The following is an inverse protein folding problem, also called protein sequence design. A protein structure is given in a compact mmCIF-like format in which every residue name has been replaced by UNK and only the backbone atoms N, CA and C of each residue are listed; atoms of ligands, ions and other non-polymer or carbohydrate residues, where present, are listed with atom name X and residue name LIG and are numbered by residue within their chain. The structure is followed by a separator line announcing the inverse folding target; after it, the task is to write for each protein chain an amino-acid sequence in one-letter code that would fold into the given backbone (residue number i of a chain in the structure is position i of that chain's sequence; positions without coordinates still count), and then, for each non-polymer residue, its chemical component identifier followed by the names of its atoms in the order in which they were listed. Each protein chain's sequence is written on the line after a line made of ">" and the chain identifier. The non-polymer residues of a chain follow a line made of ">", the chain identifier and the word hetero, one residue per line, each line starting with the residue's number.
data_IF_519959021942
#
_entry.id   IF_519959021942
#
_cell.length_a   1.000
_cell.length_b   1.000
_cell.length_c   1.000
_cell.angle_alpha   90.00
_cell.angle_beta   90.00
_cell.angle_gamma   90.00
#
_symmetry.space_group_name_H-M   'P 1'
#
loop_
_entity.id
_entity.type
_entity.pdbx_description
1 polymer ?
#
# COMPACT_ATOMS: atom_id res chain seq x y z
N UNK A 1 -20.21 12.07 33.57
CA UNK A 1 -19.30 11.23 34.50
C UNK A 1 -18.49 10.58 33.62
N UNK A 2 -17.19 11.13 34.13
CA UNK A 2 -16.53 9.96 33.14
C UNK A 2 -16.62 8.46 33.10
N UNK A 3 -16.37 7.32 32.16
CA UNK A 3 -16.55 6.25 32.43
C UNK A 3 -15.57 5.70 32.69
N UNK A 4 -15.52 4.52 33.71
CA UNK A 4 -14.63 4.08 34.28
C UNK A 4 -13.43 3.54 32.92
N UNK A 5 -12.27 3.29 33.82
CA UNK A 5 -11.02 2.86 32.56
C UNK A 5 -11.25 1.38 31.90
N UNK A 6 -11.96 0.60 33.58
CA UNK A 6 -12.54 -0.94 32.63
C UNK A 6 -13.38 -0.90 31.81
N UNK A 7 -14.37 0.13 31.55
CA UNK A 7 -15.79 0.11 30.74
C UNK A 7 -15.05 0.65 29.44
N UNK A 8 -13.82 1.52 28.62
CA UNK A 8 -13.23 1.75 27.82
C UNK A 8 -12.20 0.37 27.38
N UNK A 9 -11.71 -0.05 27.97
CA UNK A 9 -11.49 -1.93 28.15
C UNK A 9 -12.66 -2.64 27.02
N UNK A 10 -13.62 -2.47 28.09
CA UNK A 10 -14.67 -3.93 27.90
C UNK A 10 -14.93 -3.69 26.18
N UNK A 11 -15.53 -2.17 26.27
CA UNK A 11 -15.95 -1.41 24.77
C UNK A 11 -15.08 -1.92 23.40
N UNK A 12 -13.46 -1.54 23.87
CA UNK A 12 -12.19 -1.96 22.94
C UNK A 12 -12.86 -3.61 22.71
N UNK A 13 -12.60 -4.15 23.45
CA UNK A 13 -12.64 -5.82 23.31
C UNK A 13 -13.76 -6.11 22.47
N UNK A 14 -14.73 -5.52 22.92
CA UNK A 14 -16.06 -6.03 22.05
C UNK A 14 -16.37 -5.51 20.60
N UNK A 15 -15.51 -4.44 20.51
CA UNK A 15 -15.27 -4.14 18.65
C UNK A 15 -14.31 -5.46 18.18
N UNK A 16 -13.25 -6.39 18.53
CA UNK A 16 -12.30 -6.48 18.34
C UNK A 16 -12.47 -8.20 18.27
N UNK A 17 -13.59 -8.49 18.79
CA UNK A 17 -14.52 -9.64 19.05
C UNK A 17 -14.08 -10.73 20.03
N UNK A 18 -13.24 -10.19 20.89
CA UNK A 18 -12.47 -10.97 22.46
C UNK A 18 -13.61 -10.39 23.59
N UNK A 19 -14.68 -10.04 23.30
CA UNK A 19 -15.17 -9.41 24.57
C UNK A 19 -15.64 -10.77 25.40
N UNK A 20 -16.05 -11.88 25.09
CA UNK A 20 -16.47 -13.29 25.91
C UNK A 20 -15.04 -13.41 26.80
N UNK A 21 -13.61 -13.57 26.59
CA UNK A 21 -12.18 -13.11 26.78
C UNK A 21 -12.46 -12.27 27.65
N UNK A 22 -12.74 -11.01 27.04
CA UNK A 22 -12.94 -9.72 28.45
C UNK A 22 -14.06 -10.07 29.49
N UNK A 23 -14.98 -10.24 29.60
CA UNK A 23 -15.79 -10.83 29.85
C UNK A 23 -15.54 -11.23 31.33
N UNK A 24 -14.72 -12.50 30.68
CA UNK A 24 -14.03 -14.19 31.36
C UNK A 24 -13.41 -13.32 32.94
N UNK A 25 -12.39 -12.05 31.82
CA UNK A 25 -11.21 -11.94 33.04
C UNK A 25 -11.45 -11.12 34.06
N UNK A 26 -12.69 -10.05 33.81
CA UNK A 26 -13.36 -9.09 34.37
C UNK A 26 -14.23 -9.87 35.65
N UNK A 27 -14.53 -10.71 35.13
CA UNK A 27 -15.19 -11.95 36.55
C UNK A 27 -14.78 -12.58 36.96
N UNK A 28 -13.05 -12.84 36.75
CA UNK A 28 -12.34 -13.65 37.59
C UNK A 28 -11.32 -12.55 38.60
N UNK A 29 -11.23 -10.96 38.32
CA UNK A 29 -10.55 -10.32 38.87
C UNK A 29 -11.44 -9.93 40.07
N UNK A 30 -12.41 -9.66 39.36
CA UNK A 30 -14.05 -9.10 40.40
C UNK A 30 -13.81 -10.30 41.24
N UNK A 31 -14.02 -11.67 41.07
CA UNK A 31 -13.83 -12.99 42.02
C UNK A 31 -13.28 -12.97 43.41
N UNK A 32 -11.73 -12.37 42.99
CA UNK A 32 -10.40 -12.70 43.52
C UNK A 32 -10.76 -11.76 44.46
N UNK A 33 -11.84 -10.59 44.61
CA UNK A 33 -12.00 -9.39 45.59
C UNK A 33 -13.29 -9.65 46.19
N UNK A 34 -13.82 -9.53 47.53
CA UNK A 34 -14.57 -9.98 48.18
C UNK A 34 -15.79 -8.87 48.25
N UNK A 35 -16.31 -9.06 46.83
CA UNK A 35 -17.83 -8.17 46.45
C UNK A 35 -19.13 -8.68 46.97
N UNK A 36 -19.81 -8.01 47.63
CA UNK A 36 -21.02 -8.25 48.06
C UNK A 36 -22.04 -9.20 47.10
N UNK A 37 -22.92 -9.98 47.23
CA UNK A 37 -23.50 -10.29 46.60
C UNK A 37 -24.36 -9.85 45.49
N UNK A 38 -24.49 -8.45 45.65
CA UNK A 38 -25.85 -7.65 45.28
C UNK A 38 -24.95 -6.94 44.22
N UNK A 39 -23.50 -6.55 44.44
CA UNK A 39 -22.82 -5.87 43.40
C UNK A 39 -22.19 -7.03 42.25
N UNK A 40 -22.28 -8.37 42.42
CA UNK A 40 -21.77 -9.73 41.37
C UNK A 40 -23.03 -9.51 40.28
N UNK A 41 -24.47 -9.40 41.12
CA UNK A 41 -25.97 -9.39 40.17
C UNK A 41 -25.83 -8.47 39.40
N UNK A 42 -25.20 -7.01 39.84
CA UNK A 42 -25.37 -5.98 39.25
C UNK A 42 -24.28 -5.84 37.86
N UNK A 43 -23.28 -6.88 38.10
CA UNK A 43 -22.39 -6.80 36.88
C UNK A 43 -22.35 -7.85 35.94
N UNK A 44 -23.48 -9.06 36.48
CA UNK A 44 -23.74 -10.15 35.41
C UNK A 44 -24.84 -9.26 34.63
N UNK A 45 -25.80 -8.33 35.40
CA UNK A 45 -26.76 -7.71 34.42
C UNK A 45 -26.23 -6.74 33.34
N UNK A 46 -25.14 -6.27 33.79
CA UNK A 46 -24.57 -5.41 33.00
C UNK A 46 -24.07 -6.33 31.82
N UNK A 47 -23.16 -6.81 31.85
CA UNK A 47 -22.52 -7.99 31.27
C UNK A 47 -23.41 -8.35 30.24
N UNK A 48 -24.83 -9.20 30.69
CA UNK A 48 -25.61 -9.68 30.09
C UNK A 48 -26.31 -8.25 28.62
N UNK A 49 -26.82 -6.93 29.63
CA UNK A 49 -27.39 -6.10 28.70
C UNK A 49 -25.99 -5.60 27.65
N UNK A 50 -24.89 -5.14 27.87
CA UNK A 50 -24.06 -5.46 27.25
C UNK A 50 -23.56 -6.12 25.84
N UNK A 51 -23.84 -7.77 26.01
CA UNK A 51 -24.24 -8.31 25.16
C UNK A 51 -25.09 -8.80 23.86
N UNK A 52 -26.05 -8.31 24.88
CA UNK A 52 -27.78 -8.19 24.25
C UNK A 52 -27.68 -6.96 23.49
N UNK A 53 -26.43 -5.93 23.58
CA UNK A 53 -26.68 -4.92 22.71
C UNK A 53 -25.51 -5.08 21.70
N UNK A 54 -24.86 -5.67 22.00
CA UNK A 54 -23.19 -6.17 20.80
C UNK A 54 -24.18 -7.25 20.02
N UNK A 55 -24.87 -8.44 20.34
CA UNK A 55 -25.46 -9.18 19.22
C UNK A 55 -26.37 -8.49 18.47
N UNK A 56 -26.70 -7.17 19.10
CA UNK A 56 -28.18 -6.25 18.28
C UNK A 56 -26.74 -5.62 17.17
N UNK A 57 -26.00 -4.89 17.67
CA UNK A 57 -25.48 -3.95 16.29
C UNK A 57 -24.78 -5.19 15.78
N UNK A 58 -24.30 -6.44 15.97
CA UNK A 58 -23.21 -7.24 15.17
C UNK A 58 -24.20 -7.96 14.53
N UNK A 59 -26.13 -8.25 14.39
CA UNK A 59 -27.27 -8.46 13.45
C UNK A 59 -27.42 -7.70 12.63
N UNK A 60 -27.41 -6.24 12.91
CA UNK A 60 -27.75 -4.94 12.47
C UNK A 60 -26.74 -4.47 11.57
N UNK A 61 -25.54 -4.69 11.75
CA UNK A 61 -24.23 -4.67 11.02
C UNK A 61 -24.43 -5.53 9.86
N UNK A 62 -24.49 -6.91 10.25
CA UNK A 62 -24.86 -7.83 9.04
C UNK A 62 -25.85 -7.76 7.96
N UNK A 63 -27.30 -7.56 8.84
CA UNK A 63 -28.16 -7.33 7.60
C UNK A 63 -27.83 -6.20 6.96
N UNK A 64 -26.91 -5.37 6.77
CA UNK A 64 -26.42 -4.18 5.86
C UNK A 64 -25.05 -4.48 5.41
N UNK A 65 -24.48 -5.47 5.81
CA UNK A 65 -23.12 -6.06 5.36
C UNK A 65 -22.80 -7.14 4.14
N UNK A 66 -23.46 -7.25 3.28
CA UNK A 66 -23.66 -7.99 2.17
C UNK A 66 -23.29 -7.59 1.08
N UNK A 67 -23.30 -6.21 0.87
CA UNK A 67 -22.43 -5.15 -0.33
C UNK A 67 -21.58 -4.33 0.80
N UNK A 68 -20.66 -3.81 -0.16
CA UNK A 68 -19.44 -2.63 0.05
C UNK A 68 -20.23 -1.89 0.66
N UNK A 69 -19.68 -1.31 1.77
CA UNK A 69 -20.40 -0.10 2.51
C UNK A 69 -19.36 1.01 3.22
N UNK A 70 -19.14 2.08 3.13
CA UNK A 70 -18.26 3.36 3.47
C UNK A 70 -17.84 2.74 5.07
N UNK A 71 -16.56 2.84 5.53
CA UNK A 71 -16.26 2.19 6.90
C UNK A 71 -15.47 3.72 7.14
N UNK A 72 -15.85 3.76 8.81
CA UNK A 72 -15.33 4.77 9.46
C UNK A 72 -14.32 3.94 10.48
N UNK A 73 -12.65 4.93 9.59
CA UNK A 73 -12.35 4.10 10.20
C UNK A 73 -11.34 4.70 11.69
N UNK A 74 -11.50 3.76 12.80
CA UNK A 74 -11.50 4.53 14.03
C UNK A 74 -10.43 3.88 14.85
N UNK A 75 -9.65 3.62 14.09
CA UNK A 75 -7.86 3.01 14.65
C UNK A 75 -7.16 3.49 14.88
N UNK A 76 -6.88 5.24 14.14
CA UNK A 76 -5.72 6.00 14.24
C UNK A 76 -4.68 5.86 13.29
N UNK A 77 -5.08 4.65 12.77
CA UNK A 77 -3.69 4.20 11.50
C UNK A 77 -4.21 5.10 9.83
N UNK A 78 -3.63 5.20 9.52
CA UNK A 78 -3.66 6.06 8.37
C UNK A 78 -4.48 4.82 7.12
N UNK A 79 -3.27 3.81 7.55
CA UNK A 79 -3.25 2.54 6.23
C UNK A 79 -4.07 1.72 7.56
N UNK A 80 -4.82 1.41 7.21
CA UNK A 80 -5.49 -0.28 8.18
C UNK A 80 -5.75 -1.67 7.33
N UNK A 81 -4.87 -2.77 7.54
CA UNK A 81 -4.72 -3.79 6.77
C UNK A 81 -6.16 -4.15 6.16
N UNK A 82 -7.08 -4.39 7.27
CA UNK A 82 -8.25 -4.96 6.59
C UNK A 82 -9.23 -3.68 5.96
N UNK A 83 -8.75 -2.35 5.95
CA UNK A 83 -9.08 -1.01 5.05
C UNK A 83 -8.39 -1.23 3.71
N UNK A 84 -9.45 -0.63 2.30
CA UNK A 84 -8.70 -0.32 1.20
C UNK A 84 -8.67 0.92 0.99
N UNK A 85 -7.29 1.17 0.62
CA UNK A 85 -7.26 2.47 -0.29
C UNK A 85 -6.89 3.86 0.60
N UNK A 86 -6.72 4.76 0.18
CA UNK A 86 -6.49 6.20 0.90
C UNK A 86 -7.30 7.23 0.81
N UNK A 87 -8.10 8.34 1.89
CA UNK A 87 -8.97 8.90 1.70
C UNK A 87 -9.07 9.76 0.31
N UNK A 88 -10.35 9.97 -0.44
CA UNK A 88 -10.20 10.65 -1.58
C UNK A 88 -10.51 12.19 -1.58
N UNK A 89 -10.51 12.66 -2.40
CA UNK A 89 -11.03 14.63 -2.41
C UNK A 89 -11.67 14.33 -3.47
N UNK A 90 -12.50 15.14 -3.44
CA UNK A 90 -14.06 14.96 -4.63
C UNK A 90 -13.48 14.72 -6.24
N UNK A 91 -12.57 15.55 -6.51
CA UNK A 91 -12.03 15.78 -7.71
C UNK A 91 -11.68 13.92 -8.01
N UNK A 92 -10.85 13.65 -7.22
CA UNK A 92 -10.49 12.16 -7.43
C UNK A 92 -11.43 11.14 -7.20
N UNK A 93 -12.46 11.51 -6.02
CA UNK A 93 -13.65 10.50 -6.51
C UNK A 93 -14.10 10.53 -8.01
N UNK A 94 -14.46 11.45 -8.46
CA UNK A 94 -15.86 11.91 -9.35
C UNK A 94 -14.64 11.56 -10.88
N UNK A 95 -13.42 11.36 -11.22
CA UNK A 95 -12.61 11.15 -11.86
C UNK A 95 -12.28 9.44 -11.66
N UNK A 96 -12.47 8.99 -10.57
CA UNK A 96 -12.68 7.30 -10.25
C UNK A 96 -14.22 7.17 -10.77
N UNK A 97 -14.81 7.70 -10.53
CA UNK A 97 -16.52 7.01 -10.80
C UNK A 97 -16.67 7.13 -12.32
N UNK A 98 -16.27 8.23 -12.93
CA UNK A 98 -16.55 8.78 -14.66
C UNK A 98 -15.94 7.74 -15.09
N UNK A 99 -14.75 6.70 -14.65
CA UNK A 99 -14.09 5.56 -15.22
C UNK A 99 -14.70 4.73 -15.38
N UNK A 100 -15.83 4.47 -14.28
CA UNK A 100 -16.48 2.75 -14.23
C UNK A 100 -17.88 2.58 -14.80
N UNK A 101 -18.70 0.93 -15.79
CA UNK A 101 -19.35 0.74 -16.28
C UNK A 101 -20.32 1.56 -15.70
N UNK A 102 -20.63 2.81 -15.89
CA UNK A 102 -22.21 3.25 -15.78
C UNK A 102 -23.17 3.95 -17.07
N UNK A 103 -23.01 3.50 -18.19
CA UNK A 103 -23.42 3.34 -19.33
C UNK A 103 -22.17 4.64 -20.28
N UNK A 104 -20.65 5.48 -19.68
CA UNK A 104 -20.51 5.67 -20.23
C UNK A 104 -19.70 5.35 -20.94
N UNK A 105 -19.57 6.06 -22.44
CA UNK A 105 -19.00 5.93 -23.56
C UNK A 105 -17.56 5.40 -23.88
N UNK A 106 -17.19 4.46 -22.75
CA UNK A 106 -15.81 4.38 -22.83
C UNK A 106 -15.27 4.02 -24.34
N UNK A 107 -14.78 5.27 -25.13
CA UNK A 107 -13.88 5.27 -26.19
C UNK A 107 -12.48 4.68 -26.46
N UNK A 108 -11.40 3.25 -27.06
CA UNK A 108 -10.27 4.14 -26.97
C UNK A 108 -9.42 5.26 -26.84
N UNK A 109 -10.36 6.34 -27.21
CA UNK A 109 -9.59 7.69 -27.80
C UNK A 109 -10.07 7.94 -26.29
N UNK A 110 -10.69 8.03 -25.67
CA UNK A 110 -10.92 8.68 -24.11
C UNK A 110 -9.95 8.15 -23.01
N UNK A 111 -9.36 6.86 -23.39
CA UNK A 111 -8.15 6.04 -22.73
C UNK A 111 -7.15 6.60 -23.43
N UNK A 112 -6.76 6.38 -24.24
CA UNK A 112 -5.59 7.24 -24.94
C UNK A 112 -5.45 9.08 -24.45
N UNK A 113 -6.49 10.09 -24.66
CA UNK A 113 -6.45 10.97 -23.83
C UNK A 113 -6.32 10.92 -22.37
N UNK A 114 -6.87 10.25 -21.76
CA UNK A 114 -6.00 10.11 -19.93
C UNK A 114 -4.70 9.85 -19.89
N UNK A 115 -4.57 8.68 -20.67
CA UNK A 115 -2.77 8.20 -20.53
C UNK A 115 -2.05 9.44 -21.11
N UNK A 116 -2.34 10.23 -22.42
CA UNK A 116 -1.46 11.10 -22.89
C UNK A 116 -1.53 12.29 -21.89
N UNK A 117 -2.46 12.82 -21.03
CA UNK A 117 -2.75 13.63 -20.02
C UNK A 117 -1.21 13.06 -18.52
N UNK A 118 -2.14 11.99 -18.30
CA UNK A 118 -1.30 11.42 -17.25
C UNK A 118 0.08 11.33 -17.90
N UNK A 119 0.83 11.09 -18.97
CA UNK A 119 2.33 11.21 -19.43
C UNK A 119 2.89 12.46 -19.10
N UNK A 120 1.77 13.56 -19.92
CA UNK A 120 2.20 14.92 -19.87
C UNK A 120 2.65 15.68 -18.26
N UNK A 121 1.81 14.88 -17.70
CA UNK A 121 2.11 15.16 -16.08
C UNK A 121 2.97 14.79 -15.33
N UNK A 122 3.68 13.50 -15.54
CA UNK A 122 4.58 13.02 -15.26
C UNK A 122 5.72 13.23 -15.87
N UNK A 123 5.65 13.65 -17.64
CA UNK A 123 6.95 14.36 -17.67
C UNK A 123 7.30 15.86 -16.99
N UNK A 124 6.56 16.78 -17.14
CA UNK A 124 6.25 17.91 -16.21
C UNK A 124 6.74 18.34 -15.43
N UNK A 125 6.30 17.25 -13.87
CA UNK A 125 6.65 17.00 -12.77
C UNK A 125 7.66 16.28 -12.85
N UNK A 126 7.97 15.33 -13.10
CA UNK A 126 9.19 14.40 -12.70
C UNK A 126 10.37 13.91 -13.82
N UNK A 127 9.79 14.45 -15.13
CA UNK A 127 10.77 14.10 -16.35
C UNK A 127 10.68 12.63 -16.37
N UNK A 128 9.67 11.76 -16.18
CA UNK A 128 9.55 10.56 -16.54
C UNK A 128 8.10 10.13 -17.02
N UNK A 129 8.06 9.07 -17.68
CA UNK A 129 6.51 8.16 -17.87
C UNK A 129 6.23 7.71 -17.21
N UNK A 130 5.03 7.06 -17.13
CA UNK A 130 4.39 5.85 -16.30
C UNK A 130 3.13 5.26 -17.10
N UNK A 131 3.20 3.72 -17.27
CA UNK A 131 2.14 3.00 -17.02
C UNK A 131 1.18 2.62 -16.06
N UNK A 132 -0.20 2.49 -15.18
CA UNK A 132 -0.78 2.49 -14.49
C UNK A 132 -0.81 0.95 -14.00
N UNK A 133 -1.20 0.14 -13.48
CA UNK A 133 -0.69 -1.46 -12.67
C UNK A 133 -2.06 -0.78 -11.29
N UNK A 134 -3.31 -1.79 -11.34
CA UNK A 134 -4.57 -1.55 -10.23
C UNK A 134 -3.69 -2.02 -9.05
N UNK A 135 -2.91 -1.96 -8.85
CA UNK A 135 -2.02 -2.77 -7.17
C UNK A 135 -0.53 -2.79 -7.42
N UNK A 136 0.38 -2.69 -6.56
CA UNK A 136 1.60 -2.74 -6.29
C UNK A 136 1.69 -4.29 -6.90
N UNK A 137 1.05 -5.25 -6.37
CA UNK A 137 0.97 -6.66 -6.96
C UNK A 137 1.25 -7.11 -7.95
N UNK A 138 0.05 -6.26 -9.10
CA UNK A 138 -0.18 -6.32 -10.78
C UNK A 138 0.73 -5.47 -11.07
N UNK A 139 1.54 -4.66 -10.44
CA UNK A 139 2.87 -3.98 -10.88
C UNK A 139 3.85 -5.18 -11.38
N UNK A 140 4.48 -5.29 -10.02
CA UNK A 140 4.93 -6.84 -10.09
C UNK A 140 4.91 -7.94 -10.98
N UNK A 141 4.03 -7.99 -10.78
CA UNK A 141 3.70 -9.36 -12.02
C UNK A 141 3.43 -9.15 -13.66
N UNK A 142 3.82 -7.88 -13.77
CA UNK A 142 3.81 -7.24 -15.19
C UNK A 142 4.98 -7.33 -15.38
N UNK A 143 5.28 -6.47 -14.65
CA UNK A 143 6.84 -6.07 -14.59
C UNK A 143 7.87 -7.48 -15.04
N UNK A 144 7.62 -8.84 -13.93
CA UNK A 144 8.05 -10.16 -13.91
C UNK A 144 7.58 -10.94 -15.14
N UNK A 145 6.64 -11.03 -15.93
CA UNK A 145 5.84 -11.46 -16.83
C UNK A 145 6.52 -10.83 -18.36
N UNK A 146 7.10 -9.68 -18.19
CA UNK A 146 7.37 -9.19 -19.56
C UNK A 146 9.11 -9.52 -19.34
N UNK A 147 9.62 -9.92 -18.16
CA UNK A 147 11.13 -10.47 -18.02
C UNK A 147 11.28 -11.88 -18.63
N UNK A 148 10.25 -12.54 -17.63
CA UNK A 148 10.46 -13.87 -17.64
C UNK A 148 11.00 -14.49 -18.63
N UNK A 149 10.79 -14.16 -20.34
CA UNK A 149 11.25 -14.99 -21.23
C UNK A 149 12.45 -15.08 -21.45
N UNK A 150 13.37 -14.34 -21.11
CA UNK A 150 14.33 -13.30 -21.33
C UNK A 150 15.30 -13.34 -20.01
N UNK A 151 15.10 -13.37 -18.99
CA UNK A 151 15.73 -12.74 -17.71
C UNK A 151 15.55 -13.77 -16.13
N UNK A 152 16.68 -14.19 -15.68
CA UNK A 152 16.74 -14.68 -14.76
C UNK A 152 16.31 -13.67 -13.64
N UNK A 153 15.61 -13.86 -12.67
CA UNK A 153 14.81 -12.62 -12.00
C UNK A 153 15.46 -12.88 -10.05
N UNK A 154 16.72 -11.86 -10.41
CA UNK A 154 17.65 -12.37 -9.25
C UNK A 154 17.07 -11.05 -7.78
N UNK A 155 16.92 -11.93 -6.73
CA UNK A 155 16.44 -11.18 -5.94
C UNK A 155 17.43 -11.51 -3.94
N UNK A 156 18.18 -10.36 -4.10
CA UNK A 156 18.92 -10.33 -2.74
C UNK A 156 18.15 -10.61 -1.48
N UNK A 157 18.27 -11.74 -1.03
CA UNK A 157 17.86 -11.87 0.56
C UNK A 157 17.20 -10.96 1.34
N UNK A 158 18.40 -9.84 1.47
CA UNK A 158 18.30 -8.62 2.16
C UNK A 158 16.94 -7.99 1.75
N UNK A 159 16.35 -7.81 0.79
CA UNK A 159 15.30 -7.01 -0.06
C UNK A 159 14.07 -7.63 0.17
N UNK A 160 13.72 -8.35 1.26
CA UNK A 160 12.46 -9.40 1.48
C UNK A 160 11.34 -7.63 1.31
N UNK A 161 10.45 -8.46 0.60
CA UNK A 161 9.05 -7.65 0.69
C UNK A 161 8.31 -8.55 0.47
N UNK A 162 7.04 -8.19 1.83
CA UNK A 162 5.85 -9.21 1.34
C UNK A 162 4.62 -8.33 1.54
N UNK A 163 3.74 -7.63 0.44
CA UNK A 163 2.37 -6.93 0.13
C UNK A 163 1.40 -7.63 1.41
N UNK A 164 0.80 -6.41 2.21
CA UNK A 164 -0.45 -6.56 3.39
C UNK A 164 -1.49 -7.76 3.10
N UNK A 165 -1.36 -8.27 1.19
CA UNK A 165 -3.02 -9.47 1.32
C UNK A 165 -1.95 -10.34 0.04
N UNK A 166 -0.54 -9.83 -0.02
CA UNK A 166 0.25 -10.89 -0.98
C UNK A 166 0.66 -12.01 -0.67
N UNK A 167 1.60 -12.52 -1.23
CA UNK A 167 2.57 -13.85 -1.20
C UNK A 167 3.87 -12.61 -1.24
N UNK A 168 4.95 -13.65 -0.38
CA UNK A 168 6.35 -12.91 -0.59
C UNK A 168 7.30 -12.74 -1.95
N UNK A 169 7.51 -11.35 -1.65
CA UNK A 169 7.91 -10.87 -3.34
C UNK A 169 8.25 -12.35 -4.01
N UNK A 170 9.39 -13.28 -3.91
CA UNK A 170 9.95 -14.52 -4.99
C UNK A 170 8.78 -15.24 -5.38
N UNK A 171 7.32 -15.13 -4.37
CA UNK A 171 6.42 -16.18 -4.73
C UNK A 171 5.61 -15.64 -5.90
N UNK A 172 5.56 -14.32 -5.73
CA UNK A 172 4.94 -13.72 -6.95
C UNK A 172 5.81 -13.28 -8.27
N UNK A 173 6.76 -13.47 -7.83
CA UNK A 173 7.84 -13.57 -9.59
C UNK A 173 7.90 -14.38 -10.28
N UNK A 174 8.00 -15.83 -9.17
CA UNK A 174 7.55 -17.45 -9.67
C UNK A 174 5.93 -17.48 -10.04
N UNK A 175 5.36 -16.70 -10.28
CA UNK A 175 3.93 -16.79 -10.26
C UNK A 175 3.55 -16.38 -11.10
N UNK A 176 4.31 -15.59 -11.79
CA UNK A 176 4.28 -14.62 -12.90
C UNK A 176 5.23 -15.47 -13.91
N UNK A 177 5.33 -16.34 -13.56
CA UNK A 177 6.39 -17.28 -14.55
C UNK A 177 8.03 -17.24 -14.45
N UNK A 178 8.33 -15.93 -13.57
CA UNK A 178 9.84 -15.71 -13.70
C UNK A 178 10.94 -16.68 -13.37
N UNK A 179 11.85 -17.06 -13.38
CA UNK A 179 12.73 -18.11 -13.16
C UNK A 179 13.47 -17.07 -11.89
N UNK A 180 13.38 -17.79 -10.48
CA UNK A 180 13.62 -16.49 -9.35
C UNK A 180 15.21 -17.33 -9.13
N UNK A 181 16.24 -16.31 -8.66
CA UNK A 181 16.90 -16.92 -7.86
C UNK A 181 17.53 -15.67 -6.91
N UNK A 182 17.60 -16.51 -5.85
CA UNK A 182 17.36 -15.82 -4.25
C UNK A 182 19.07 -15.75 -4.04
N UNK A 183 19.78 -14.32 -3.72
CA UNK A 183 21.19 -14.38 -3.42
C UNK A 183 21.55 -13.91 -2.26
N UNK A 184 22.79 -13.99 -1.52
CA UNK A 184 23.07 -13.43 -0.27
C UNK A 184 22.60 -14.00 0.70
N UNK A 185 22.47 -12.99 2.04
CA UNK A 185 22.08 -13.46 3.23
C UNK A 185 20.80 -11.83 3.55
N UNK A 186 20.48 -12.26 4.86
CA UNK A 186 19.67 -11.67 5.59
C UNK A 186 20.38 -10.24 5.66
N UNK A 187 21.71 -10.57 5.87
CA UNK A 187 22.63 -8.97 6.49
C UNK A 187 22.90 -8.66 5.53
N UNK A 188 23.19 -8.94 3.94
CA UNK A 188 23.55 -8.41 2.99
C UNK A 188 23.74 -9.40 2.01
N UNK A 189 24.62 -8.63 0.82
CA UNK A 189 24.81 -9.48 -0.48
C UNK A 189 26.58 -9.19 -1.02
N UNK A 190 27.19 -10.42 -0.80
CA UNK A 190 28.49 -9.72 -1.04
C UNK A 190 28.66 -10.39 -3.05
N UNK A 191 29.68 -9.94 -3.62
CA UNK A 191 30.18 -9.80 -5.28
C UNK A 191 30.09 -11.56 -5.45
N UNK A 192 30.64 -12.46 -4.48
CA UNK A 192 30.53 -13.82 -5.12
C UNK A 192 29.22 -14.57 -4.73
N UNK A 193 28.45 -13.83 -4.23
CA UNK A 193 26.77 -14.27 -4.05
C UNK A 193 25.94 -14.17 -5.23
N UNK A 194 26.72 -13.27 -6.50
CA UNK A 194 25.35 -12.92 -7.35
C UNK A 194 26.19 -14.15 -8.43
N UNK A 195 24.79 -14.75 -9.55
CA UNK A 195 25.03 -15.61 -10.60
C UNK A 195 26.20 -15.31 -11.65
N UNK A 196 27.10 -16.01 -11.74
CA UNK A 196 27.65 -15.57 -12.91
C UNK A 196 27.08 -15.30 -14.07
N UNK A 197 27.41 -13.93 -14.84
CA UNK A 197 26.87 -13.12 -15.85
C UNK A 197 26.39 -14.41 -17.02
N UNK A 198 25.70 -15.09 -16.91
CA UNK A 198 25.45 -16.38 -18.25
C UNK A 198 26.35 -16.15 -19.39
N UNK A 199 26.65 -16.97 -19.96
CA UNK A 199 27.44 -16.92 -20.87
C UNK A 199 26.88 -16.44 -22.10
N UNK A 200 27.68 -15.70 -23.05
CA UNK A 200 27.10 -15.33 -24.45
C UNK A 200 25.63 -15.81 -25.00
N UNK A 201 25.46 -16.56 -24.57
CA UNK A 201 23.39 -17.09 -24.84
C UNK A 201 23.23 -17.58 -24.32
N UNK A 202 23.40 -17.20 -23.08
CA UNK A 202 22.14 -17.65 -21.22
C UNK A 202 21.36 -16.43 -21.38
N UNK A 203 20.31 -16.59 -20.24
CA UNK A 203 19.65 -15.55 -19.73
C UNK A 203 20.22 -14.54 -19.56
N UNK A 204 19.62 -13.23 -19.77
CA UNK A 204 20.56 -11.95 -18.77
C UNK A 204 19.52 -12.30 -17.53
N UNK A 205 20.05 -11.54 -16.49
CA UNK A 205 19.74 -11.24 -15.24
C UNK A 205 18.99 -9.89 -14.75
N UNK A 206 17.69 -9.91 -13.93
CA UNK A 206 17.09 -8.82 -13.68
C UNK A 206 16.93 -9.08 -12.45
N UNK A 207 17.68 -7.73 -11.34
CA UNK A 207 17.21 -7.69 -10.10
C UNK A 207 16.56 -7.28 -9.75
N UNK A 208 15.66 -7.13 -8.44
CA UNK A 208 14.26 -6.60 -7.88
C UNK A 208 15.12 -6.07 -6.44
N UNK A 209 15.49 -4.89 -6.45
CA UNK A 209 15.64 -3.69 -5.10
C UNK A 209 14.74 -3.71 -4.65
N UNK A 210 14.57 -4.14 -3.13
CA UNK A 210 13.52 -3.35 -2.24
C UNK A 210 14.32 -1.66 -2.00
N UNK A 211 13.58 -0.50 -1.80
CA UNK A 211 13.78 0.57 -1.67
C UNK A 211 13.04 0.90 0.16
N UNK A 212 13.55 0.84 0.97
CA UNK A 212 13.26 1.23 2.14
C UNK A 212 13.67 2.44 2.43
N UNK A 213 13.00 3.56 2.95
CA UNK A 213 13.19 4.75 3.11
C UNK A 213 13.71 4.62 4.51
N UNK A 214 15.40 5.95 4.77
CA UNK A 214 16.29 6.06 5.57
C UNK A 214 15.56 5.69 7.16
N UNK A 215 15.76 5.27 8.10
CA UNK A 215 15.44 4.91 9.27
C UNK A 215 14.79 3.87 9.76
N UNK A 216 14.16 3.36 8.63
CA UNK A 216 13.09 2.25 8.91
C UNK A 216 14.41 1.11 9.63
N UNK A 217 13.58 0.32 10.37
CA UNK A 217 14.58 -0.86 11.12
C UNK A 217 14.66 -2.20 10.37
N UNK A 218 14.10 -1.48 8.62
CA UNK A 218 14.11 -2.91 7.38
C UNK A 218 16.05 -2.25 7.10
N UNK A 219 16.01 -3.65 7.19
CA UNK A 219 17.44 -3.75 6.70
C UNK A 219 18.08 -2.68 5.52
N UNK A 220 19.53 -1.89 5.78
CA UNK A 220 19.72 -0.79 4.52
C UNK A 220 20.45 -2.08 3.64
N UNK A 221 20.36 -1.10 2.07
CA UNK A 221 21.39 -1.71 1.43
C UNK A 221 22.47 -1.48 1.22
N UNK A 222 23.38 -0.89 2.84
CA UNK A 222 24.50 -0.78 2.87
C UNK A 222 25.78 -2.06 2.36
N UNK A 223 25.18 -3.00 2.82
CA UNK A 223 25.66 -4.86 2.91
C UNK A 223 25.53 -4.98 2.01
N UNK A 224 24.93 -4.53 0.60
CA UNK A 224 25.11 -5.01 -0.82
C UNK A 224 26.43 -4.57 -1.35
N UNK A 225 27.05 -5.63 -2.27
CA UNK A 225 28.55 -5.32 -2.95
C UNK A 225 27.92 -5.74 -4.37
N UNK A 226 27.92 -4.77 -5.42
CA UNK A 226 27.40 -5.50 -6.68
C UNK A 226 28.61 -5.94 -7.60
N UNK A 227 28.85 -6.86 -7.91
CA UNK A 227 29.88 -7.72 -9.50
C UNK A 227 29.91 -6.07 -10.21
N UNK A 228 30.98 -6.17 -11.23
CA UNK A 228 30.70 -5.24 -12.37
C UNK A 228 30.19 -5.92 -13.07
N UNK A 229 29.75 -6.97 -13.89
CA UNK A 229 29.06 -7.46 -14.58
C UNK A 229 27.12 -7.49 -14.33
N UNK A 230 26.88 -6.29 -13.32
CA UNK A 230 26.22 -5.38 -12.84
C UNK A 230 25.29 -4.51 -13.77
N UNK A 231 26.06 -3.85 -14.47
CA UNK A 231 26.31 -2.52 -15.45
C UNK A 231 25.40 -3.40 -16.45
N UNK A 232 25.74 -4.51 -16.79
CA UNK A 232 24.38 -5.21 -18.11
C UNK A 232 23.22 -5.81 -17.70
N UNK A 233 23.04 -5.49 -16.22
CA UNK A 233 21.41 -6.35 -15.77
C UNK A 233 20.30 -5.09 -15.85
N UNK A 234 18.93 -5.76 -15.84
CA UNK A 234 18.19 -4.67 -15.55
C UNK A 234 17.86 -4.67 -13.84
N UNK A 235 17.91 -2.91 -13.50
CA UNK A 235 17.71 -2.88 -12.32
C UNK A 235 16.18 -2.30 -12.10
N UNK A 236 15.53 -3.44 -11.22
CA UNK A 236 14.12 -2.84 -10.56
C UNK A 236 13.88 -2.42 -9.28
N UNK A 237 13.34 -1.12 -9.26
CA UNK A 237 13.24 -0.05 -7.74
C UNK A 237 11.79 -0.61 -7.10
N UNK A 238 11.67 -1.15 -5.89
CA UNK A 238 10.05 -1.37 -5.58
C UNK A 238 10.80 -0.16 -4.34
N UNK A 239 9.52 0.78 -3.76
CA UNK A 239 9.26 1.29 -3.11
C UNK A 239 8.37 1.09 -2.58
N UNK A 240 7.96 0.16 -2.02
CA UNK A 240 7.12 -0.34 -1.34
C UNK A 240 5.82 0.71 -0.22
N UNK A 241 7.08 1.39 0.28
CA UNK A 241 6.19 2.68 1.51
C UNK A 241 6.99 3.73 1.30
N UNK A 242 6.42 4.87 1.41
CA UNK A 242 7.78 6.13 1.57
C UNK A 242 7.28 6.96 2.84
N UNK A 243 8.20 8.08 3.05
CA UNK A 243 7.96 8.38 4.01
C UNK A 243 6.88 10.00 4.46
N UNK A 244 5.83 9.87 4.53
CA UNK A 244 5.39 11.25 5.47
C UNK A 244 6.55 12.32 6.09
N UNK A 245 7.13 12.95 5.39
CA UNK A 245 7.84 14.36 6.89
C UNK A 245 7.06 14.70 7.37
N UNK A 246 6.52 14.85 8.59
CA UNK A 246 5.66 15.48 9.23
C UNK A 246 6.92 16.63 10.21
N UNK A 247 7.36 18.02 9.27
CA UNK A 247 7.92 18.89 9.75
C UNK A 247 8.48 19.84 9.31
N UNK A 248 7.91 20.96 9.37
CA UNK A 248 8.01 22.55 8.46
C UNK A 248 8.80 22.63 7.36
N UNK A 249 8.04 21.89 6.62
CA UNK A 249 8.32 22.37 5.13
C UNK A 249 7.27 21.37 4.28
N UNK A 250 6.79 22.00 3.17
CA UNK A 250 5.98 21.48 2.09
C UNK A 250 5.41 19.69 3.03
N UNK A 251 4.42 18.98 2.33
CA UNK A 251 4.66 17.14 1.96
C UNK A 251 5.63 17.46 1.10
N UNK A 252 6.86 17.31 1.09
CA UNK A 252 7.69 17.35 0.05
C UNK A 252 6.86 16.60 -1.05
N UNK A 253 6.57 17.31 -2.01
CA UNK A 253 5.39 17.11 -2.71
C UNK A 253 5.84 15.53 -3.81
N UNK A 254 4.87 15.13 -4.52
CA UNK A 254 5.37 14.40 -5.82
C UNK A 254 6.79 14.44 -5.92
N UNK A 255 7.58 15.08 -6.07
CA UNK A 255 8.75 15.53 -6.38
C UNK A 255 9.70 14.61 -5.45
N UNK A 256 9.68 14.00 -4.13
CA UNK A 256 10.42 13.83 -3.03
C UNK A 256 9.97 12.17 -2.96
N UNK A 257 8.78 11.79 -3.83
CA UNK A 257 8.61 10.58 -3.95
C UNK A 257 8.51 10.08 -4.87
N UNK A 258 8.69 10.86 -6.41
CA UNK A 258 9.01 10.00 -7.53
C UNK A 258 10.45 11.38 -7.93
N UNK A 259 11.76 11.14 -6.83
CA UNK A 259 12.98 11.15 -7.24
C UNK A 259 13.55 11.23 -8.47
N UNK A 260 13.45 11.67 -9.58
CA UNK A 260 14.22 11.94 -10.69
C UNK A 260 15.55 11.00 -10.99
N UNK A 261 16.28 11.52 -10.16
CA UNK A 261 17.70 10.52 -9.98
C UNK A 261 17.44 9.42 -9.89
N UNK A 262 16.74 8.69 -8.76
CA UNK A 262 16.08 7.46 -8.22
C UNK A 262 15.63 6.82 -9.48
N UNK A 263 14.40 7.67 -9.73
CA UNK A 263 14.12 6.46 -11.46
C UNK A 263 14.81 6.64 -12.80
N UNK A 264 16.45 7.23 -12.98
CA UNK A 264 16.72 7.25 -13.76
C UNK A 264 18.31 6.16 -13.58
N UNK A 265 18.12 5.93 -12.36
CA UNK A 265 19.53 4.77 -12.22
C UNK A 265 18.64 3.36 -12.13
N UNK A 266 17.76 3.28 -12.66
CA UNK A 266 16.70 1.84 -12.59
C UNK A 266 16.22 1.85 -13.93
N UNK A 267 16.33 0.49 -14.72
CA UNK A 267 15.32 0.35 -15.71
C UNK A 267 14.08 0.37 -16.08
N UNK A 268 13.60 -0.42 -14.56
CA UNK A 268 12.05 0.21 -14.30
C UNK A 268 11.49 0.89 -12.79
N UNK A 269 10.98 1.84 -12.02
CA UNK A 269 10.73 2.22 -10.29
C UNK A 269 9.30 1.76 -10.41
N UNK A 270 8.77 1.04 -9.70
CA UNK A 270 7.15 1.15 -9.06
C UNK A 270 6.79 1.29 -7.63
N UNK A 271 6.08 2.40 -7.70
CA UNK A 271 5.61 2.84 -6.95
C UNK A 271 4.33 3.00 -6.20
N UNK A 272 3.69 2.86 -5.04
CA UNK A 272 2.47 2.61 -4.82
C UNK A 272 1.68 3.94 -4.76
N UNK A 273 0.87 4.60 -6.04
CA UNK A 273 -0.56 5.40 -5.79
C UNK A 273 -1.52 5.40 -4.81
N UNK A 274 -1.77 4.85 -3.56
CA UNK A 274 -2.39 5.64 -3.03
C UNK A 274 -1.50 5.85 -1.78
N UNK A 275 -0.70 5.08 -1.07
CA UNK A 275 -0.24 5.54 0.34
C UNK A 275 0.87 6.95 0.14
N UNK A 276 1.37 7.43 -0.60
CA UNK A 276 2.25 7.98 -1.11
C UNK A 276 1.54 9.38 -1.81
N UNK A 277 1.30 9.50 -2.69
CA UNK A 277 0.27 9.96 -4.11
C UNK A 277 -1.11 10.45 -3.34
N UNK A 278 -1.69 9.33 -2.42
CA UNK A 278 -2.82 9.90 -2.12
C UNK A 278 -3.99 9.55 -3.20
N UNK A 279 -3.43 9.16 -4.26
CA UNK A 279 -4.46 8.58 -5.59
C UNK A 279 -5.00 7.53 -5.11
N UNK A 280 -5.93 6.63 -5.50
CA UNK A 280 -6.79 5.40 -5.28
C UNK A 280 -5.77 4.53 -5.37
N UNK A 281 -5.88 2.83 -4.42
CA UNK A 281 -5.01 1.65 -4.88
C UNK A 281 -4.70 1.85 -6.15
N UNK A 282 -3.41 1.76 -6.24
CA UNK A 282 -2.64 1.35 -7.93
C UNK A 282 -1.37 1.39 -7.39
N UNK A 283 -0.29 1.04 -8.69
CA UNK A 283 0.91 1.38 -8.53
C UNK A 283 1.17 1.91 -9.95
N UNK A 284 2.41 2.88 -9.71
CA UNK A 284 3.26 3.49 -11.19
C UNK A 284 4.18 2.53 -11.70
N UNK A 285 4.54 2.19 -13.06
CA UNK A 285 5.72 1.85 -13.29
C UNK A 285 6.22 3.21 -13.71
N UNK A 286 7.23 3.42 -13.57
CA UNK A 286 8.09 4.48 -13.69
C UNK A 286 9.36 4.25 -14.90
N UNK A 287 9.70 4.92 -15.72
CA UNK A 287 11.08 4.29 -16.71
C UNK A 287 11.07 4.91 -17.83
N UNK A 288 11.58 4.36 -18.69
CA UNK A 288 12.09 4.85 -20.16
C UNK A 288 10.56 4.29 -21.25
N UNK A 289 10.48 4.97 -22.25
CA UNK A 289 9.23 4.58 -23.02
C UNK A 289 9.37 3.56 -23.56
N UNK A 290 11.02 2.69 -23.93
CA UNK A 290 11.08 1.61 -24.33
C UNK A 290 10.82 0.43 -23.03
N UNK A 291 11.16 0.64 -21.61
CA UNK A 291 10.95 0.18 -20.99
C UNK A 291 9.58 -0.29 -20.59
N UNK A 292 8.54 0.59 -20.30
CA UNK A 292 7.23 0.63 -20.32
C UNK A 292 6.90 0.29 -21.47
N UNK A 293 6.87 0.31 -22.71
CA UNK A 293 6.54 -0.57 -24.00
C UNK A 293 6.66 -1.81 -23.77
N UNK A 294 7.72 -2.44 -23.46
CA UNK A 294 7.77 -4.00 -22.84
C UNK A 294 7.43 -4.35 -22.08
N UNK A 295 7.03 -3.52 -21.51
CA UNK A 295 5.97 -4.48 -19.91
C UNK A 295 4.05 -4.31 -20.62
N UNK A 296 4.06 -3.17 -21.52
CA UNK A 296 2.79 -3.30 -21.70
C UNK A 296 2.66 -3.98 -23.15
N UNK A 297 3.48 -4.55 -23.52
CA UNK A 297 3.52 -5.71 -24.20
C UNK A 297 3.45 -7.24 -23.65
N UNK A 298 3.13 -7.34 -22.34
CA UNK A 298 3.11 -8.82 -21.86
C UNK A 298 1.88 -9.09 -22.09
N UNK A 299 1.39 -10.24 -22.23
CA UNK A 299 0.19 -10.73 -21.63
C UNK A 299 -0.58 -10.28 -20.59
N UNK A 300 0.36 -10.25 -19.84
CA UNK A 300 -0.35 -10.12 -18.41
C UNK A 300 -0.51 -8.56 -18.48
N UNK A 301 -0.72 -8.07 -19.08
CA UNK A 301 -0.57 -6.52 -18.77
C UNK A 301 -2.00 -6.36 -19.14
N UNK A 302 -3.05 -7.36 -19.71
CA UNK A 302 -4.51 -6.78 -20.66
C UNK A 302 -4.97 -6.71 -18.90
N UNK A 303 -4.41 -7.64 -17.59
CA UNK A 303 -5.35 -8.32 -16.89
C UNK A 303 -4.75 -7.38 -15.37
N UNK A 304 -3.24 -6.90 -15.62
CA UNK A 304 -2.31 -6.43 -14.07
C UNK A 304 -2.49 -4.82 -14.30
N UNK A 305 -3.19 -4.16 -15.79
CA UNK A 305 -3.23 -2.85 -15.97
C UNK A 305 -4.63 -1.85 -15.19
N UNK A 306 -4.63 -0.86 -14.86
CA UNK A 306 -5.36 -0.09 -14.39
C UNK A 306 -6.58 -0.13 -14.86
N UNK A 307 -8.06 0.08 -14.64
CA UNK A 307 -9.39 0.77 -14.99
C UNK A 307 -8.91 1.87 -15.31
N UNK A 308 -9.96 2.63 -16.66
CA UNK A 308 -9.59 4.11 -16.56
C UNK A 308 -10.00 4.90 -15.94
N UNK A 309 -11.20 4.12 -15.02
CA UNK A 309 -11.36 5.18 -13.89
C UNK A 309 -10.01 5.16 -12.79
N UNK A 310 -9.41 4.73 -12.76
CA UNK A 310 -7.86 4.65 -11.82
C UNK A 310 -7.02 5.47 -12.61
N UNK A 311 -6.80 5.38 -13.71
CA UNK A 311 -5.91 6.08 -14.52
C UNK A 311 -6.42 7.40 -14.26
N UNK A 312 -7.75 8.01 -14.19
CA UNK A 312 -7.90 9.59 -14.57
C UNK A 312 -7.74 9.80 -12.80
N UNK A 313 -8.07 9.10 -11.89
CA UNK A 313 -8.56 9.80 -10.72
C UNK A 313 -6.40 9.57 -10.50
N UNK A 314 -5.93 8.71 -10.61
CA UNK A 314 -4.08 8.54 -9.97
C UNK A 314 -4.02 10.41 -11.51
N UNK A 315 -4.24 10.54 -12.44
CA UNK A 315 -4.02 11.96 -13.14
C UNK A 315 -4.59 13.07 -12.28
N UNK A 316 -6.00 12.83 -12.06
CA UNK A 316 -6.38 14.21 -11.41
C UNK A 316 -5.73 14.62 -10.30
N UNK A 317 -5.55 13.11 -9.56
CA UNK A 317 -4.30 13.59 -8.11
C UNK A 317 -2.93 14.09 -8.60
N UNK A 318 -2.16 13.88 -9.41
CA UNK A 318 -0.83 14.46 -9.75
C UNK A 318 -0.67 15.54 -10.58
N UNK A 319 -1.93 16.19 -11.20
CA UNK A 319 -2.19 17.12 -11.74
C UNK A 319 -2.61 18.22 -11.01
N UNK A 320 -2.81 18.24 -9.51
CA UNK A 320 -3.29 19.57 -8.21
C UNK A 320 -1.41 20.46 -8.26
N UNK A 321 -2.18 21.10 -7.76
CA UNK A 321 -1.25 22.32 -7.03
C UNK A 321 0.28 21.41 -6.00
N UNK A 322 1.53 21.40 -6.12
CA UNK A 322 2.19 20.56 -5.27
C UNK A 322 2.15 21.18 -3.58
N UNK A 323 1.18 22.53 -3.44
CA UNK A 323 1.26 23.43 -1.95
C UNK A 323 -0.47 22.35 -2.23
N UNK A 324 -1.03 21.79 -2.75
CA UNK A 324 -2.39 21.25 -2.51
C UNK A 324 -1.76 20.38 -1.52
N UNK A 325 -2.74 20.45 0.29
CA UNK A 325 -2.84 19.58 0.75
C UNK A 325 -3.46 18.13 0.79
N UNK A 326 -3.35 17.57 0.15
CA UNK A 326 -3.96 16.20 0.22
C UNK A 326 -4.63 15.48 1.84
N UNK A 327 -5.99 14.95 1.44
CA UNK A 327 -6.51 14.24 2.64
C UNK A 327 -5.81 13.54 3.58
N UNK A 328 -4.45 12.64 3.11
CA UNK A 328 -3.83 12.16 4.26
C UNK A 328 -2.77 13.32 5.23
N UNK A 329 -2.45 13.99 4.48
CA UNK A 329 -2.18 15.23 4.96
C UNK A 329 -2.42 16.27 5.89
N UNK A 330 -3.65 16.29 5.40
CA UNK A 330 -4.37 17.10 6.74
C UNK A 330 -4.69 16.32 7.59
N UNK A 331 -5.01 15.12 7.57
CA UNK A 331 -4.97 14.04 8.85
C UNK A 331 -3.89 14.19 9.54
N UNK A 332 -2.71 14.37 9.06
CA UNK A 332 -1.61 14.04 9.92
C UNK A 332 -0.83 15.25 10.76
N UNK A 333 -1.29 16.79 10.08
CA UNK A 333 -1.65 17.89 9.96
C UNK A 333 -2.29 18.56 11.70
N UNK A 334 -3.14 17.45 11.91
CA UNK A 334 -4.76 18.00 13.49
C UNK A 334 -3.28 17.64 14.22
N UNK A 335 -4.03 19.20 14.87
CA UNK A 335 -2.78 18.88 16.26
C UNK A 335 -3.54 18.15 17.44
N UNK A 336 -2.49 18.30 18.50
CA UNK A 336 -3.15 17.25 19.23
C UNK A 336 -4.07 17.72 20.25
N UNK A 337 -4.21 19.33 20.67
CA UNK A 337 -5.41 19.91 20.88
C UNK A 337 -6.69 19.87 20.56
N UNK A 338 -6.58 19.58 19.12
CA UNK A 338 -8.23 19.21 18.25
C UNK A 338 -8.51 17.63 17.99
N UNK A 339 -7.35 16.77 18.15
CA UNK A 339 -7.71 15.19 18.65
C UNK A 339 -8.25 15.14 20.11
N UNK A 340 -7.79 15.98 20.93
CA UNK A 340 -8.55 15.61 22.38
C UNK A 340 -9.70 16.10 22.38
N UNK A 341 -9.95 17.73 21.70
CA UNK A 341 -11.41 18.45 21.86
C UNK A 341 -12.16 17.30 21.19
N UNK A 342 -12.15 16.63 19.72
CA UNK A 342 -12.97 15.84 19.28
C UNK A 342 -13.01 14.23 20.10
N UNK A 343 -12.47 13.96 21.03
CA UNK A 343 -12.41 12.65 21.56
C UNK A 343 -13.11 12.97 22.98
N UNK A 344 -13.28 14.28 23.36
CA UNK A 344 -14.04 14.40 24.74
C UNK A 344 -15.38 14.98 24.10
N UNK A 345 -15.93 14.91 23.33
CA UNK A 345 -16.58 15.39 22.75
C UNK A 345 -18.13 14.59 22.73
#
# INVERSE_FOLDING_TARGET
>A
MALPPWTRELTRDLMSGSFDEAANRLKSVVSTSELPAVAMRGLDRVIRETRKGADQVRRWTQRFSSLSYGTINGTGLFFHPELKGCPLDAEQLYALLAGEDLFAGHSAAQRERIERQLEATLTSKVGTSAIVAHSMEAAIVAVSASLAPSHTLVIPRCFTYRPDHGKPLPDLLRAAGGRVEEVGTAEGCRREDWPTAAAENGPAWAMFQVLWPEGSKRMSAANVQYPETSNSAKHIALVPYGRLQTGTAALDGLGSLLDAELISQHWLTIVPGDLLLGAPRSALILGSASALASVASSPLWSVTKAELGTVAAVTATLRQPTDTEHALARLARVGEENLQNRAER
#
